data_IF_655776602597
#
_entry.id   IF_655776602597
#
_cell.length_a   1.000
_cell.length_b   1.000
_cell.length_c   1.000
_cell.angle_alpha   90.00
_cell.angle_beta   90.00
_cell.angle_gamma   90.00
#
_symmetry.space_group_name_H-M   'P 1'
#
loop_
_entity.id
_entity.type
_entity.pdbx_description
1 polymer ?
#
# COMPACT_ATOMS: atom_id res chain seq x y z
N UNK A 1 15.33 8.52 7.19
CA UNK A 1 14.50 9.17 8.00
C UNK A 1 14.06 8.33 8.94
N UNK A 2 13.89 9.53 9.96
CA UNK A 2 13.52 8.86 11.15
C UNK A 2 11.44 8.75 11.30
N UNK A 3 10.57 7.48 11.15
CA UNK A 3 9.84 7.22 11.13
C UNK A 3 9.39 7.83 12.48
N UNK A 4 8.41 9.07 12.78
CA UNK A 4 7.62 9.28 14.17
C UNK A 4 6.75 8.47 13.80
N UNK A 5 5.90 8.28 15.06
CA UNK A 5 4.25 8.01 15.26
C UNK A 5 3.57 8.94 15.39
N UNK A 6 2.43 8.69 14.23
CA UNK A 6 1.60 9.66 14.41
C UNK A 6 -0.02 9.50 15.30
N UNK A 7 0.44 10.26 16.72
CA UNK A 7 -0.50 9.63 17.64
C UNK A 7 -2.03 10.12 16.76
N UNK A 8 -3.14 9.61 17.54
CA UNK A 8 -4.51 9.45 17.39
C UNK A 8 -4.89 9.11 15.61
N UNK A 9 -4.65 7.96 15.07
CA UNK A 9 -4.20 7.41 13.58
C UNK A 9 -6.17 7.22 13.79
N UNK A 10 -6.75 7.57 12.62
CA UNK A 10 -8.25 7.60 12.41
C UNK A 10 -8.08 6.67 11.37
N UNK A 11 -7.16 6.10 10.49
CA UNK A 11 -6.95 5.44 9.32
C UNK A 11 -6.19 5.30 8.25
N UNK A 12 -6.07 3.65 7.68
CA UNK A 12 -5.12 4.30 7.06
C UNK A 12 -5.68 4.49 5.44
N UNK A 13 -4.13 4.44 4.66
CA UNK A 13 -4.71 4.35 3.52
C UNK A 13 -3.20 3.74 2.95
N UNK A 14 -4.07 2.38 2.34
CA UNK A 14 -3.20 1.66 1.43
C UNK A 14 -3.05 1.69 0.03
N UNK A 15 -1.92 2.23 -0.84
CA UNK A 15 -1.50 2.22 -2.35
C UNK A 15 -0.91 1.03 -2.73
N UNK A 16 -1.45 0.50 -3.95
CA UNK A 16 0.21 -0.75 -4.78
C UNK A 16 -0.63 -0.25 -6.24
N UNK A 17 0.81 -0.63 -6.20
CA UNK A 17 1.11 0.27 -7.86
C UNK A 17 2.05 -1.25 -8.73
N UNK A 18 2.24 -0.81 -9.68
CA UNK A 18 3.40 -1.56 -10.61
C UNK A 18 5.06 -1.13 -9.93
N UNK A 19 5.96 -1.36 -9.80
CA UNK A 19 7.26 -0.66 -9.38
C UNK A 19 7.93 -0.62 -10.71
N UNK A 20 7.01 -0.97 -12.17
CA UNK A 20 7.60 -0.90 -12.95
C UNK A 20 6.71 0.20 -14.02
N UNK A 21 6.83 1.62 -14.35
CA UNK A 21 6.38 2.45 -14.51
C UNK A 21 5.43 2.04 -16.38
N UNK A 22 6.23 1.30 -17.20
CA UNK A 22 6.61 0.70 -18.28
C UNK A 22 5.82 -0.80 -18.44
N UNK A 23 4.98 -1.23 -17.54
CA UNK A 23 4.55 -2.53 -17.15
C UNK A 23 3.40 -2.61 -18.42
N UNK A 24 3.55 -3.73 -18.98
CA UNK A 24 2.52 -4.21 -20.35
C UNK A 24 1.24 -4.12 -19.25
N UNK A 25 0.91 -4.21 -17.89
CA UNK A 25 -0.78 -4.13 -17.32
C UNK A 25 -0.40 -3.03 -16.36
N UNK A 26 -0.95 -2.36 -16.48
CA UNK A 26 -1.15 -1.48 -14.77
C UNK A 26 -2.05 -1.65 -14.27
N UNK A 27 -1.41 -1.81 -12.48
CA UNK A 27 -2.09 -1.69 -11.94
C UNK A 27 -1.85 -0.54 -10.43
N UNK A 28 -2.85 -0.06 -10.62
CA UNK A 28 -3.57 0.75 -9.34
C UNK A 28 -4.46 0.56 -8.50
N UNK A 29 -4.00 0.66 -7.29
CA UNK A 29 -5.05 -0.15 -6.03
C UNK A 29 -5.24 1.19 -5.21
N UNK A 30 -5.61 1.43 -4.29
CA UNK A 30 -6.14 2.74 -3.45
C UNK A 30 -7.16 2.46 -2.45
N UNK A 31 -6.78 2.19 -1.52
CA UNK A 31 -8.36 1.83 -0.66
C UNK A 31 -7.97 3.04 1.07
N UNK A 32 -9.25 3.39 1.46
CA UNK A 32 -9.35 3.94 2.67
C UNK A 32 -9.21 2.81 4.13
N UNK A 33 -8.66 2.58 4.99
CA UNK A 33 -9.24 1.55 6.24
C UNK A 33 -9.24 2.26 7.53
N UNK A 34 -10.33 1.44 8.15
CA UNK A 34 -10.63 2.09 9.66
C UNK A 34 -9.32 1.78 10.57
N UNK A 35 -8.56 2.32 11.27
CA UNK A 35 -7.64 2.35 12.02
C UNK A 35 -7.42 0.53 13.33
N UNK A 36 -8.74 0.24 12.89
CA UNK A 36 -8.24 -1.13 13.70
C UNK A 36 -8.02 -2.41 12.82
N UNK A 37 -7.58 -1.75 11.50
CA UNK A 37 -7.31 -2.61 10.30
C UNK A 37 -6.11 -3.48 10.40
N UNK A 38 -5.65 -4.21 10.76
CA UNK A 38 -4.49 -5.29 10.22
C UNK A 38 -4.18 -6.08 9.11
N UNK A 39 -5.15 -6.67 8.49
CA UNK A 39 -4.80 -7.16 7.05
C UNK A 39 -6.12 -6.92 6.04
N UNK A 40 -5.52 -6.75 4.95
CA UNK A 40 -6.18 -7.07 3.79
C UNK A 40 -6.01 -8.18 3.35
N UNK A 41 -6.87 -8.30 2.33
CA UNK A 41 -6.94 -8.99 0.86
C UNK A 41 -7.11 -8.23 -0.47
N UNK A 42 -6.14 -8.72 -1.39
CA UNK A 42 -5.74 -8.20 -2.93
C UNK A 42 -6.96 -8.66 -3.87
N UNK A 43 -7.63 -8.41 -4.29
CA UNK A 43 -8.75 -9.13 -4.83
C UNK A 43 -7.93 -9.98 -6.28
N UNK A 44 -8.40 -11.36 -6.55
CA UNK A 44 -8.09 -12.58 -7.46
C UNK A 44 -7.58 -11.66 -8.55
N UNK A 45 -5.98 -12.42 -9.33
CA UNK A 45 -6.16 -11.72 -10.63
C UNK A 45 -5.68 -10.15 -10.49
N UNK A 46 -5.75 -9.67 -9.29
CA UNK A 46 -4.90 -8.29 -9.40
C UNK A 46 -3.28 -8.27 -9.59
N UNK A 47 -2.86 -9.33 -8.98
CA UNK A 47 -0.97 -9.07 -9.21
C UNK A 47 -1.11 -10.33 -10.16
N UNK A 48 -0.22 -9.70 -10.60
CA UNK A 48 0.66 -11.15 -11.73
C UNK A 48 1.72 -11.99 -11.41
N UNK A 49 2.08 -12.46 -11.66
CA UNK A 49 3.23 -13.74 -11.59
C UNK A 49 4.48 -13.03 -11.70
N UNK A 50 5.22 -13.33 -11.17
CA UNK A 50 6.96 -13.13 -11.22
C UNK A 50 6.69 -11.26 -11.18
N UNK A 51 6.25 -10.39 -11.00
CA UNK A 51 6.08 -9.36 -11.05
C UNK A 51 6.20 -8.32 -9.11
N UNK A 52 7.36 -7.42 -9.72
CA UNK A 52 7.36 -6.51 -8.61
C UNK A 52 6.16 -5.29 -8.40
N UNK A 53 6.36 -5.12 -7.36
CA UNK A 53 4.84 -4.52 -6.65
C UNK A 53 5.71 -2.85 -5.79
N UNK A 54 5.30 -2.09 -5.96
CA UNK A 54 5.40 -0.90 -4.82
C UNK A 54 4.27 -0.90 -3.90
N UNK A 55 4.30 -1.02 -2.35
CA UNK A 55 3.08 -1.11 -1.86
C UNK A 55 3.83 0.31 -0.58
N UNK A 56 2.42 1.13 -0.90
CA UNK A 56 2.20 2.49 0.15
C UNK A 56 1.34 2.38 1.17
N UNK A 57 1.69 2.55 2.68
CA UNK A 57 0.60 2.37 3.78
C UNK A 57 1.18 3.68 4.25
N UNK A 58 -0.26 4.13 4.07
CA UNK A 58 -0.43 6.08 4.79
C UNK A 58 -0.89 5.63 6.21
N UNK A 59 -0.41 6.45 6.90
CA UNK A 59 -1.77 6.55 8.36
C UNK A 59 -1.98 7.77 8.36
N UNK A 60 -3.07 8.29 8.78
CA UNK A 60 -4.08 9.53 8.64
C UNK A 60 -4.76 9.40 10.13
N UNK A 61 -4.06 11.02 10.53
CA UNK A 61 -4.71 11.24 12.03
C UNK A 61 -5.54 12.55 11.23
N UNK A 62 -6.43 12.49 13.19
CA UNK A 62 -7.82 13.83 12.47
C UNK A 62 -6.84 15.06 12.06
N UNK A 63 -5.73 15.24 12.30
CA UNK A 63 -4.96 16.80 12.21
C UNK A 63 -4.37 16.79 10.74
N UNK A 64 -4.65 15.62 9.84
CA UNK A 64 -4.55 15.64 8.52
C UNK A 64 -3.13 15.08 8.51
N UNK A 65 -2.10 14.31 9.98
CA UNK A 65 -0.83 14.41 9.31
C UNK A 65 -0.89 13.41 9.00
N UNK A 66 -0.11 12.73 7.58
CA UNK A 66 -0.27 11.73 6.84
C UNK A 66 1.30 11.31 6.69
N UNK A 67 1.62 9.99 6.99
CA UNK A 67 3.45 9.70 6.95
C UNK A 67 3.10 8.11 6.12
N UNK A 68 3.30 8.06 5.22
CA UNK A 68 3.87 7.39 4.32
C UNK A 68 5.04 5.90 4.93
N UNK A 69 4.89 4.43 5.06
CA UNK A 69 5.67 3.64 5.02
C UNK A 69 5.83 2.85 3.23
N UNK A 70 6.86 2.69 2.62
CA UNK A 70 6.68 2.24 1.58
C UNK A 70 7.14 0.85 1.41
N UNK A 71 7.42 0.15 0.83
CA UNK A 71 7.95 -1.22 0.78
C UNK A 71 7.73 -1.71 -0.47
N UNK A 72 8.92 -2.64 -1.14
CA UNK A 72 8.26 -3.48 -2.74
C UNK A 72 8.34 -4.69 -2.26
N UNK A 73 7.91 -5.53 -3.16
CA UNK A 73 7.82 -6.96 -3.09
C UNK A 73 7.61 -7.90 -4.27
N UNK A 74 8.24 -8.82 -4.74
CA UNK A 74 7.95 -9.81 -5.89
C UNK A 74 6.83 -10.74 -5.58
N UNK A 75 6.08 -11.08 -6.28
CA UNK A 75 5.18 -12.28 -6.39
C UNK A 75 6.17 -13.60 -7.05
N UNK A 76 5.64 -14.60 -6.55
CA UNK A 76 6.22 -15.91 -6.88
C UNK A 76 6.07 -16.36 -8.45
N UNK A 77 7.21 -16.47 -8.86
CA UNK A 77 7.07 -17.56 -10.12
C UNK A 77 5.57 -18.37 -9.69
N UNK A 78 5.15 -19.02 -11.17
CA UNK A 78 4.04 -19.63 -11.04
C UNK A 78 4.83 -21.80 -11.25
#
# INVERSE_FOLDING_TARGET
MANSAVPDVEGYIVELENADEEAEREVEFSVELPAETTTIGLPAGLLAPNTEYELQIGTVSEEDNISFVETTFTTAAQ
#
